data_IF_409624758749
#
_entry.id   IF_409624758749
#
_cell.length_a   1.000
_cell.length_b   1.000
_cell.length_c   1.000
_cell.angle_alpha   90.00
_cell.angle_beta   90.00
_cell.angle_gamma   90.00
#
_symmetry.space_group_name_H-M   'P 1'
#
loop_
_entity.id
_entity.type
_entity.pdbx_description
1 polymer ?
#
# COMPACT_ATOMS: atom_id res chain seq x y z
N UNK A 1 -14.43 -1.96 -11.02
CA UNK A 1 -13.31 -1.15 -10.22
C UNK A 1 -13.98 -0.58 -9.12
N UNK A 2 -14.63 0.62 -9.47
CA UNK A 2 -15.60 1.69 -8.82
C UNK A 2 -15.55 0.88 -6.98
N UNK A 3 -16.50 -0.50 -6.74
CA UNK A 3 -16.62 -0.98 -5.89
C UNK A 3 -15.49 -0.73 -5.19
N UNK A 4 -14.59 -2.11 -5.63
CA UNK A 4 -13.06 -2.25 -4.86
C UNK A 4 -12.39 -1.01 -4.68
N UNK A 5 -12.59 0.00 -5.38
CA UNK A 5 -11.85 0.92 -5.05
C UNK A 5 -12.44 1.90 -3.82
N UNK A 6 -13.92 1.99 -4.05
CA UNK A 6 -14.45 2.12 -2.97
C UNK A 6 -14.51 1.74 -1.27
N UNK A 7 -14.15 0.03 -1.32
CA UNK A 7 -14.07 -0.50 -0.44
C UNK A 7 -12.64 -0.13 0.04
N UNK A 8 -11.20 -0.36 -0.53
CA UNK A 8 -10.12 0.28 -0.71
C UNK A 8 -10.12 1.76 -0.07
N UNK A 9 -10.59 2.54 -0.16
CA UNK A 9 -10.57 4.32 -0.02
C UNK A 9 -11.24 4.38 1.57
N UNK A 10 -12.08 2.90 1.91
CA UNK A 10 -12.58 3.03 3.29
C UNK A 10 -11.73 2.30 4.26
N UNK A 11 -11.25 1.33 3.78
CA UNK A 11 -10.21 0.53 5.12
C UNK A 11 -9.00 1.14 4.74
N UNK A 12 -8.33 1.15 3.68
CA UNK A 12 -6.95 1.79 3.60
C UNK A 12 -6.78 3.29 4.00
N UNK A 13 -8.17 4.01 3.77
CA UNK A 13 -8.54 5.40 4.04
C UNK A 13 -7.94 5.61 5.66
N UNK A 14 -8.95 4.54 6.39
CA UNK A 14 -9.50 4.57 7.76
C UNK A 14 -7.68 4.33 8.49
N UNK A 15 -7.18 2.76 7.61
CA UNK A 15 -5.43 2.53 7.90
C UNK A 15 -4.85 4.00 8.23
N UNK A 16 -4.48 5.09 6.88
CA UNK A 16 -3.74 5.86 6.62
C UNK A 16 -4.14 6.98 7.79
N UNK A 17 -5.29 7.42 8.27
CA UNK A 17 -5.94 8.44 8.84
C UNK A 17 -5.23 7.74 10.37
N UNK A 18 -5.49 6.57 10.48
CA UNK A 18 -4.99 6.10 12.27
C UNK A 18 -3.56 6.26 12.25
N UNK A 19 -2.41 6.09 11.68
CA UNK A 19 -1.13 6.24 11.45
C UNK A 19 -1.05 7.77 11.61
N UNK A 20 -1.57 8.94 11.14
CA UNK A 20 -1.89 10.11 11.00
C UNK A 20 -2.08 10.57 12.62
N UNK A 21 -2.91 9.90 13.03
CA UNK A 21 -3.06 10.18 14.76
C UNK A 21 -2.14 8.94 15.71
N UNK A 22 -2.10 8.51 15.29
CA UNK A 22 -1.16 7.35 16.51
C UNK A 22 0.37 7.65 16.75
N UNK A 23 1.02 8.46 15.34
CA UNK A 23 2.45 8.92 15.48
C UNK A 23 2.69 10.26 15.18
N UNK A 24 1.39 11.25 15.41
CA UNK A 24 1.48 12.48 15.40
C UNK A 24 1.88 12.98 14.16
N UNK A 25 1.77 12.30 12.85
CA UNK A 25 2.60 12.32 11.50
C UNK A 25 2.87 13.89 10.87
N UNK A 26 1.60 14.97 11.36
CA UNK A 26 1.70 16.14 11.67
C UNK A 26 2.26 16.80 12.31
N UNK A 27 3.20 16.63 13.19
CA UNK A 27 4.00 16.96 14.31
C UNK A 27 5.24 17.73 14.05
N UNK A 28 5.62 18.30 14.51
CA UNK A 28 7.23 18.73 14.57
C UNK A 28 8.56 17.85 15.00
N UNK A 29 8.42 16.91 15.60
CA UNK A 29 8.77 16.31 16.47
C UNK A 29 9.78 15.65 15.81
N UNK A 30 9.62 15.20 14.35
CA UNK A 30 10.39 14.05 13.29
C UNK A 30 11.69 15.08 13.21
N UNK A 31 11.73 17.17 13.08
CA UNK A 31 13.02 17.31 12.88
C UNK A 31 14.05 17.36 14.28
N UNK A 32 13.50 16.82 15.02
CA UNK A 32 14.90 16.71 16.06
C UNK A 32 15.43 15.43 15.83
N UNK A 33 14.60 14.20 15.17
CA UNK A 33 14.92 13.03 15.79
C UNK A 33 15.74 12.19 14.20
N UNK A 34 17.59 11.84 14.71
CA UNK A 34 18.14 11.55 13.71
C UNK A 34 17.61 10.38 12.76
N UNK A 35 17.88 10.62 11.13
CA UNK A 35 17.20 9.63 10.48
C UNK A 35 15.69 9.46 10.11
N UNK A 36 14.96 10.78 11.04
CA UNK A 36 14.15 10.75 10.17
C UNK A 36 13.46 11.82 9.38
N UNK A 37 14.39 12.34 8.56
CA UNK A 37 14.01 13.21 7.73
C UNK A 37 13.23 12.93 6.30
N UNK A 38 13.07 11.97 5.80
CA UNK A 38 11.89 11.07 4.73
C UNK A 38 10.72 11.69 5.58
N UNK A 39 10.56 11.14 7.39
CA UNK A 39 9.61 11.20 7.47
C UNK A 39 9.05 13.00 7.70
N UNK A 40 9.48 13.84 8.03
CA UNK A 40 9.53 14.95 8.21
C UNK A 40 9.35 15.42 6.93
N UNK A 41 9.68 15.19 5.95
CA UNK A 41 9.44 15.42 4.11
C UNK A 41 8.14 15.19 3.85
N UNK A 42 7.23 14.11 4.38
CA UNK A 42 6.51 13.19 4.67
C UNK A 42 5.17 14.10 4.90
N UNK A 43 5.16 14.51 6.45
CA UNK A 43 4.79 15.66 7.05
C UNK A 43 4.66 17.01 6.67
N UNK A 44 5.57 17.50 5.92
CA UNK A 44 5.59 18.84 5.31
C UNK A 44 4.39 18.46 3.78
N UNK A 45 4.68 17.56 3.32
CA UNK A 45 3.87 17.42 1.97
C UNK A 45 2.07 17.00 2.57
N UNK A 46 1.82 15.45 3.47
CA UNK A 46 0.81 15.68 4.30
C UNK A 46 0.04 16.84 4.89
N UNK A 47 0.70 18.23 5.29
CA UNK A 47 0.42 19.51 5.87
C UNK A 47 -0.21 19.98 4.90
N UNK A 48 0.08 20.19 3.20
CA UNK A 48 -0.08 21.02 2.00
C UNK A 48 -0.79 20.05 1.51
N UNK A 49 -1.20 18.45 1.15
CA UNK A 49 -2.35 17.80 0.65
C UNK A 49 -3.21 17.58 1.75
N UNK A 50 -3.27 17.74 2.95
CA UNK A 50 -4.58 17.27 3.84
C UNK A 50 -4.46 15.70 4.18
N UNK A 51 -5.46 14.84 4.64
CA UNK A 51 -5.58 13.52 4.96
C UNK A 51 -5.88 12.48 3.52
N UNK A 52 -6.69 13.73 2.85
CA UNK A 52 -7.38 13.04 1.47
C UNK A 52 -6.23 12.57 0.48
N UNK A 53 -4.78 13.68 0.71
CA UNK A 53 -3.78 14.04 -0.86
C UNK A 53 -3.20 12.10 0.19
N UNK A 54 -2.94 12.40 1.38
CA UNK A 54 -2.21 11.26 1.96
C UNK A 54 -2.96 9.99 1.52
N UNK A 55 -4.18 9.91 1.93
CA UNK A 55 -4.72 8.52 1.24
C UNK A 55 -4.83 8.33 -0.09
N UNK A 56 -4.90 8.96 -0.75
CA UNK A 56 -4.65 9.13 -2.33
C UNK A 56 -3.46 8.56 -3.16
N UNK A 57 -2.31 9.01 -2.12
CA UNK A 57 -0.92 8.84 -2.57
C UNK A 57 -0.99 7.44 -1.96
N UNK A 58 -1.04 7.19 -0.50
CA UNK A 58 -1.15 5.41 -0.52
C UNK A 58 -1.93 4.51 -1.24
N UNK A 59 -3.13 5.20 -2.09
CA UNK A 59 -4.24 4.54 -2.97
C UNK A 59 -3.02 4.11 -3.77
N UNK A 60 -2.04 5.02 -4.66
CA UNK A 60 -1.57 4.78 -5.66
C UNK A 60 -0.01 3.39 -5.22
N UNK A 61 0.59 3.72 -3.85
CA UNK A 61 1.95 2.91 -3.38
C UNK A 61 1.14 1.33 -2.82
N UNK A 62 -0.57 0.96 -2.97
CA UNK A 62 -0.95 0.24 -2.37
C UNK A 62 -1.67 -1.06 -3.28
N UNK A 63 -1.70 -2.36 -2.85
CA UNK A 63 -2.15 -3.49 -3.89
C UNK A 63 -3.75 -3.18 -3.43
N UNK A 64 -4.47 -3.30 -4.57
CA UNK A 64 -6.14 -2.99 -4.22
C UNK A 64 -6.60 -3.71 -5.63
N UNK A 65 -7.44 -4.26 -5.81
CA UNK A 65 -8.99 -4.22 -6.97
C UNK A 65 -8.81 -5.57 -7.38
N UNK A 66 -9.15 -5.80 -8.70
CA UNK A 66 -9.52 -7.01 -8.81
C UNK A 66 -7.67 -8.00 -8.70
N UNK A 67 -7.91 -9.03 -8.90
CA UNK A 67 -6.59 -10.37 -9.18
C UNK A 67 -6.02 -9.70 -10.29
N UNK A 68 -6.35 -9.44 -11.48
CA UNK A 68 -6.13 -8.75 -12.68
C UNK A 68 -4.61 -7.71 -12.64
N UNK A 69 -5.31 -6.70 -11.61
CA UNK A 69 -5.28 -5.46 -11.31
C UNK A 69 -3.88 -5.34 -10.37
N UNK A 70 -3.82 -5.97 -9.55
CA UNK A 70 -2.81 -6.48 -8.22
C UNK A 70 -1.86 -7.44 -9.18
N UNK A 71 -2.07 -8.39 -9.82
CA UNK A 71 -1.00 -8.97 -10.74
C UNK A 71 -0.19 -8.06 -11.48
N UNK A 72 -0.81 -6.64 -12.13
CA UNK A 72 -0.19 -6.20 -13.23
C UNK A 72 0.23 -5.04 -12.54
N UNK A 73 0.17 -4.49 -11.42
CA UNK A 73 1.18 -3.68 -10.29
C UNK A 73 2.15 -4.51 -9.74
N UNK A 74 2.27 -5.33 -9.33
CA UNK A 74 3.15 -6.07 -8.76
C UNK A 74 4.22 -6.54 -10.24
N UNK A 75 3.73 -6.83 -11.28
CA UNK A 75 4.33 -7.21 -12.15
C UNK A 75 5.17 -6.02 -12.53
N UNK A 76 4.49 -4.30 -12.72
CA UNK A 76 5.18 -3.07 -12.70
C UNK A 76 6.28 -2.89 -11.93
N UNK A 77 6.05 -3.06 -10.74
CA UNK A 77 6.63 -3.37 -9.52
C UNK A 77 8.22 -3.77 -9.78
N UNK A 78 7.92 -5.00 -10.07
CA UNK A 78 9.05 -5.99 -9.66
C UNK A 78 9.81 -5.79 -11.07
N UNK A 79 9.34 -5.14 -12.60
CA UNK A 79 10.49 -4.28 -13.67
C UNK A 79 11.84 -3.53 -13.16
N UNK A 80 10.74 -2.48 -12.02
CA UNK A 80 11.27 -1.74 -11.69
C UNK A 80 12.88 -2.04 -10.18
N UNK A 81 12.29 -2.64 -9.49
CA UNK A 81 12.95 -3.19 -8.34
C UNK A 81 13.44 -4.59 -8.73
N UNK A 82 13.29 -5.42 -9.48
CA UNK A 82 13.73 -6.85 -9.44
C UNK A 82 12.78 -8.10 -9.14
N UNK A 83 13.37 -8.99 -8.03
CA UNK A 83 13.06 -9.22 -7.68
C UNK A 83 12.89 -9.55 -6.19
N UNK A 84 11.59 -10.13 -5.26
CA UNK A 84 10.85 -9.36 -4.15
C UNK A 84 10.24 -9.91 -3.59
N UNK A 85 10.06 -10.13 -2.02
CA UNK A 85 9.37 -10.94 -1.46
C UNK A 85 8.53 -10.25 -1.03
N UNK A 86 6.62 -10.72 -0.83
CA UNK A 86 5.64 -9.79 -0.26
C UNK A 86 5.42 -10.34 1.10
N UNK A 87 4.98 -9.18 2.27
CA UNK A 87 4.76 -9.10 3.18
C UNK A 87 2.88 -8.86 3.09
N UNK A 88 1.75 -9.33 3.18
CA UNK A 88 0.45 -9.32 2.53
C UNK A 88 -0.68 -9.14 3.54
N UNK A 89 -1.11 -7.92 3.95
CA UNK A 89 -1.96 -7.94 5.44
C UNK A 89 -3.44 -8.10 4.42
N UNK A 90 -4.45 -8.44 4.91
CA UNK A 90 -5.97 -8.22 4.62
C UNK A 90 -6.84 -7.63 5.30
N UNK A 91 -6.35 -7.23 6.53
CA UNK A 91 -7.13 -6.71 7.98
C UNK A 91 -6.37 -5.59 8.66
N UNK A 92 -6.76 -4.24 7.60
CA UNK A 92 -6.43 -3.28 8.54
C UNK A 92 -7.44 -2.13 8.92
N UNK A 93 -7.70 -0.67 9.32
CA UNK A 93 -8.41 0.27 9.08
C UNK A 93 -9.77 -0.45 9.66
N UNK A 94 -9.91 -1.17 10.94
CA UNK A 94 -11.16 -1.46 10.83
C UNK A 94 -11.84 -2.68 9.91
N UNK A 95 -11.33 -3.75 8.97
CA UNK A 95 -12.03 -4.35 7.91
C UNK A 95 -12.71 -5.38 8.81
N UNK A 96 -14.27 -5.42 8.45
CA UNK A 96 -14.46 -6.89 9.00
C UNK A 96 -14.16 -8.44 8.51
N UNK A 97 -14.07 -8.66 9.60
CA UNK A 97 -13.58 -10.40 9.25
C UNK A 97 -13.49 -10.64 8.00
N UNK A 98 -15.12 -10.89 7.37
CA UNK A 98 -15.91 -11.76 6.61
C UNK A 98 -14.98 -10.76 5.04
N UNK A 99 -14.77 -9.51 5.39
CA UNK A 99 -14.10 -9.26 3.47
C UNK A 99 -12.70 -9.07 4.09
N UNK A 100 -12.26 -9.51 5.16
CA UNK A 100 -10.59 -10.26 5.01
C UNK A 100 -10.52 -11.15 4.56
N UNK A 101 -11.69 -12.27 5.12
CA UNK A 101 -11.82 -13.60 4.61
C UNK A 101 -11.71 -13.62 3.00
N UNK A 102 -12.73 -12.95 2.61
CA UNK A 102 -13.12 -12.91 1.06
C UNK A 102 -11.86 -12.42 0.67
N UNK A 103 -11.46 -11.47 0.78
CA UNK A 103 -9.82 -11.09 0.43
C UNK A 103 -8.40 -12.33 0.07
N UNK A 104 -8.48 -13.00 1.31
CA UNK A 104 -7.69 -13.63 1.56
C UNK A 104 -8.01 -14.56 0.67
N UNK A 105 -9.17 -15.42 0.45
CA UNK A 105 -9.41 -16.43 -0.17
C UNK A 105 -9.16 -16.32 -1.36
N UNK A 106 -9.47 -15.28 -2.01
CA UNK A 106 -9.51 -14.84 -3.64
C UNK A 106 -8.09 -14.92 -3.78
N UNK A 107 -7.10 -14.05 -3.04
CA UNK A 107 -5.86 -13.96 -3.32
C UNK A 107 -5.17 -15.51 -3.19
N UNK A 108 -5.58 -16.42 -2.60
CA UNK A 108 -4.72 -17.17 -2.54
C UNK A 108 -5.31 -18.42 -3.82
N UNK A 109 -6.92 -18.00 -3.89
CA UNK A 109 -6.54 -18.76 -5.41
C UNK A 109 -6.57 -18.02 -6.84
N UNK A 110 -6.47 -17.04 -6.86
CA UNK A 110 -6.04 -16.16 -7.60
C UNK A 110 -5.07 -15.42 -8.34
N UNK A 111 -4.08 -15.23 -7.30
CA UNK A 111 -3.31 -13.91 -7.26
C UNK A 111 -2.18 -15.35 -6.78
N UNK A 112 -1.87 -15.91 -5.73
CA UNK A 112 -0.72 -16.40 -5.44
C UNK A 112 -0.61 -17.18 -6.50
N UNK A 113 -1.08 -18.68 -7.15
CA UNK A 113 -0.77 -19.67 -7.86
C UNK A 113 0.01 -18.87 -9.16
N UNK A 114 -0.38 -17.31 -9.37
CA UNK A 114 0.33 -16.73 -10.42
C UNK A 114 2.06 -16.39 -10.31
N UNK A 115 1.33 -15.46 -9.12
CA UNK A 115 3.23 -15.17 -8.44
C UNK A 115 3.91 -16.57 -8.12
N UNK A 116 3.45 -17.44 -8.24
CA UNK A 116 4.30 -18.85 -7.81
C UNK A 116 5.05 -19.32 -8.99
N UNK A 117 4.47 -19.35 -10.41
CA UNK A 117 4.73 -19.70 -11.53
C UNK A 117 5.94 -18.46 -12.62
N UNK A 118 6.21 -17.63 -11.59
CA UNK A 118 7.07 -16.18 -12.14
C UNK A 118 7.75 -16.98 -11.79
N UNK A 119 9.17 -16.89 -13.01
CA UNK A 119 10.55 -17.45 -13.08
C UNK A 119 11.19 -15.84 -12.47
N UNK A 120 12.73 -16.45 -12.18
CA UNK A 120 13.62 -15.11 -12.15
C UNK A 120 13.26 -13.88 -13.29
N UNK A 121 13.67 -12.48 -12.78
CA UNK A 121 13.64 -11.38 -13.29
C UNK A 121 15.21 -10.65 -13.00
N UNK A 122 16.42 -10.46 -14.05
CA UNK A 122 17.09 -9.50 -13.68
C UNK A 122 16.30 -7.81 -13.68
N UNK A 123 17.05 -7.40 -12.97
CA UNK A 123 16.47 -6.36 -12.85
C UNK A 123 17.26 -5.06 -13.45
N UNK A 124 16.57 -4.08 -13.76
CA UNK A 124 17.05 -2.86 -14.90
C UNK A 124 17.80 -2.29 -14.41
N UNK A 125 19.53 -2.57 -14.95
CA UNK A 125 20.11 -1.38 -14.69
C UNK A 125 19.96 0.01 -14.70
N UNK A 126 19.91 0.65 -13.23
CA UNK A 126 19.74 1.77 -12.96
C UNK A 126 20.29 2.68 -14.16
N UNK A 127 19.72 3.39 -14.45
CA UNK A 127 19.93 4.51 -15.76
C UNK A 127 20.97 5.66 -14.80
#
# INVERSE_FOLDING_TARGET
>A
LAETEDEARRYQGKFVESNFYHYEFLGEHFKTVKGYDAYQQKAEIARKGGLEGAVAGFMQAASWGTPDKILRGLEARRKVVGDFELNVAFRFGGTPFEVSRRGLTLFAKEVLPVLKSWGPVEAAKAA
#
